data_IF_342144867035
#
_entry.id   IF_342144867035
#
_cell.length_a   1.000
_cell.length_b   1.000
_cell.length_c   1.000
_cell.angle_alpha   90.00
_cell.angle_beta   90.00
_cell.angle_gamma   90.00
#
_symmetry.space_group_name_H-M   'P 1'
#
loop_
_entity.id
_entity.type
_entity.pdbx_description
1 polymer ?
#
# COMPACT_ATOMS: atom_id res chain seq x y z
N UNK A 1 -18.17 -15.57 40.01
CA UNK A 1 -18.13 -14.85 38.72
C UNK A 1 -17.18 -15.59 37.44
N UNK A 2 -17.52 -15.78 36.69
CA UNK A 2 -17.00 -16.87 35.43
C UNK A 2 -15.83 -16.02 34.87
N UNK A 3 -15.02 -16.33 34.79
CA UNK A 3 -13.52 -16.15 34.37
C UNK A 3 -13.76 -15.51 32.54
N UNK A 4 -14.73 -15.94 31.98
CA UNK A 4 -15.15 -14.79 31.26
C UNK A 4 -15.46 -13.99 30.88
N UNK A 5 -16.35 -13.11 32.45
CA UNK A 5 -16.77 -11.93 32.66
C UNK A 5 -15.64 -10.91 32.73
N UNK A 6 -14.56 -11.49 33.77
CA UNK A 6 -13.43 -10.87 33.67
C UNK A 6 -12.47 -10.53 32.59
N UNK A 7 -12.58 -11.33 31.47
CA UNK A 7 -11.64 -10.77 30.12
C UNK A 7 -12.62 -10.16 29.48
N UNK A 8 -14.16 -9.92 29.79
CA UNK A 8 -14.84 -9.34 28.83
C UNK A 8 -14.51 -7.44 29.30
N UNK A 9 -14.85 -8.02 30.60
CA UNK A 9 -14.16 -6.51 31.72
C UNK A 9 -12.79 -5.64 31.01
N UNK A 10 -12.00 -6.53 30.76
CA UNK A 10 -10.32 -6.17 30.70
C UNK A 10 -10.81 -5.49 29.27
N UNK A 11 -11.04 -6.23 28.26
CA UNK A 11 -11.14 -5.64 26.99
C UNK A 11 -11.86 -4.26 26.75
N UNK A 12 -13.25 -4.76 27.61
CA UNK A 12 -14.17 -3.27 27.30
C UNK A 12 -13.26 -1.73 28.16
N UNK A 13 -12.08 -1.98 28.93
CA UNK A 13 -11.35 -1.03 29.53
C UNK A 13 -10.19 -0.37 28.48
N UNK A 14 -9.89 -1.14 26.96
CA UNK A 14 -9.36 -0.50 26.16
C UNK A 14 -9.09 0.68 25.58
N UNK A 15 -8.52 1.61 25.72
CA UNK A 15 -8.55 2.79 25.12
C UNK A 15 -9.29 2.39 23.48
N UNK A 16 -10.52 3.30 23.39
CA UNK A 16 -10.72 3.38 21.94
C UNK A 16 -9.57 4.30 20.87
N UNK A 17 -9.94 4.00 19.56
CA UNK A 17 -8.83 4.19 18.81
C UNK A 17 -9.03 5.38 18.33
N UNK A 18 -8.27 6.46 18.36
CA UNK A 18 -8.70 7.89 18.29
C UNK A 18 -9.45 7.98 17.15
N UNK A 19 -10.45 9.42 17.13
CA UNK A 19 -11.64 9.27 15.83
C UNK A 19 -10.05 9.90 15.13
N UNK A 20 -10.89 9.19 13.73
CA UNK A 20 -9.16 9.46 12.38
C UNK A 20 -8.93 11.33 11.94
N UNK A 21 -7.58 11.19 11.79
CA UNK A 21 -6.92 12.37 11.50
C UNK A 21 -7.84 13.17 10.42
N UNK A 22 -8.12 14.39 10.88
CA UNK A 22 -8.51 15.71 9.77
C UNK A 22 -7.79 15.25 8.16
N UNK A 23 -8.62 15.04 7.36
CA UNK A 23 -8.21 14.72 5.86
C UNK A 23 -6.99 15.50 5.85
N UNK A 24 -5.62 14.42 5.06
CA UNK A 24 -4.66 15.47 4.78
C UNK A 24 -4.75 16.05 3.81
N UNK A 25 -4.02 17.07 3.78
CA UNK A 25 -4.57 18.35 2.25
C UNK A 25 -3.57 17.27 0.76
N UNK A 26 -3.83 17.65 -0.22
CA UNK A 26 -4.10 16.84 -1.19
C UNK A 26 -2.23 16.80 -1.32
N UNK A 27 -1.80 15.79 -1.50
CA UNK A 27 -0.14 15.70 -2.19
C UNK A 27 -0.48 15.68 -3.31
N UNK A 28 0.94 16.47 -3.67
CA UNK A 28 1.09 17.11 -5.37
C UNK A 28 0.82 15.61 -6.28
N UNK A 29 0.15 15.70 -7.11
CA UNK A 29 0.06 14.90 -8.22
C UNK A 29 0.91 14.74 -8.74
N UNK A 30 1.78 13.97 -8.88
CA UNK A 30 3.74 13.46 -9.73
C UNK A 30 3.05 13.79 -10.78
N UNK A 31 3.56 14.54 -11.36
CA UNK A 31 2.82 15.16 -12.43
C UNK A 31 4.09 14.31 -13.67
N UNK A 32 3.55 14.13 -15.09
CA UNK A 32 4.09 13.22 -15.98
C UNK A 32 5.50 13.89 -15.93
N UNK A 33 6.89 12.80 -16.06
CA UNK A 33 8.04 13.25 -16.31
C UNK A 33 8.10 14.57 -17.22
N UNK A 34 8.53 15.90 -16.87
CA UNK A 34 8.66 17.20 -17.27
C UNK A 34 9.09 17.19 -18.17
N UNK A 35 10.01 16.54 -18.75
CA UNK A 35 10.86 16.23 -20.19
C UNK A 35 9.76 15.57 -21.17
N UNK A 36 8.79 14.42 -21.12
CA UNK A 36 7.62 13.96 -22.00
C UNK A 36 6.86 15.18 -21.61
N UNK A 37 5.94 16.21 -20.61
CA UNK A 37 5.72 16.88 -21.36
C UNK A 37 5.79 18.01 -21.73
N UNK A 38 7.33 18.49 -22.06
CA UNK A 38 7.53 19.21 -22.81
C UNK A 38 7.88 18.82 -23.85
N UNK A 39 7.89 17.33 -24.33
CA UNK A 39 8.03 17.13 -25.94
C UNK A 39 6.69 17.14 -26.34
N UNK A 40 5.33 16.65 -25.23
CA UNK A 40 4.08 17.02 -26.11
C UNK A 40 3.89 18.35 -25.97
N UNK A 41 4.03 19.24 -25.61
CA UNK A 41 3.74 20.38 -26.11
C UNK A 41 4.42 21.05 -27.25
N UNK A 42 5.49 20.64 -27.49
CA UNK A 42 6.34 21.15 -28.54
C UNK A 42 5.79 20.51 -29.72
N UNK A 43 5.22 19.59 -29.65
CA UNK A 43 4.78 18.44 -30.85
C UNK A 43 3.13 19.48 -31.11
N UNK A 44 2.35 20.03 -29.69
CA UNK A 44 0.96 20.22 -30.07
C UNK A 44 1.45 22.04 -30.37
N UNK A 45 2.35 22.45 -29.90
CA UNK A 45 2.54 24.19 -30.71
C UNK A 45 3.21 23.57 -32.57
N UNK A 46 3.80 22.55 -32.69
CA UNK A 46 4.17 22.45 -34.21
C UNK A 46 3.09 22.67 -35.04
N UNK A 47 2.02 21.22 -34.40
CA UNK A 47 0.54 21.27 -35.41
C UNK A 47 -0.05 22.11 -34.98
N UNK A 48 0.07 23.15 -34.18
CA UNK A 48 -0.77 24.35 -34.06
C UNK A 48 -0.55 24.93 -35.61
N UNK A 49 0.98 25.55 -35.50
CA UNK A 49 2.17 26.26 -36.66
C UNK A 49 1.18 25.61 -37.64
N UNK A 50 1.28 24.22 -38.29
CA UNK A 50 1.46 23.62 -39.37
C UNK A 50 -0.16 23.62 -39.98
N UNK A 51 -0.71 23.97 -38.82
CA UNK A 51 -2.39 24.05 -39.43
C UNK A 51 -3.04 25.74 -39.36
N UNK A 52 -2.40 26.63 -39.18
CA UNK A 52 -2.03 28.28 -39.59
C UNK A 52 -1.40 28.08 -40.67
N UNK A 53 -0.55 27.68 -41.47
CA UNK A 53 -0.40 27.71 -42.47
C UNK A 53 -0.92 26.78 -43.56
N UNK A 54 -2.01 26.31 -43.25
CA UNK A 54 -2.75 24.99 -44.02
C UNK A 54 -2.15 24.21 -44.50
N UNK A 55 -1.14 23.05 -43.83
CA UNK A 55 -1.21 22.11 -44.09
C UNK A 55 -1.76 20.84 -42.96
N UNK A 56 -2.36 20.56 -43.21
CA UNK A 56 -3.74 19.73 -42.88
C UNK A 56 -3.15 18.75 -42.98
N UNK A 57 -2.65 17.48 -43.11
CA UNK A 57 -2.08 16.44 -43.30
C UNK A 57 -0.63 16.37 -42.00
N UNK A 58 0.16 17.06 -42.53
CA UNK A 58 1.05 17.77 -41.53
C UNK A 58 0.72 17.86 -40.09
N UNK A 59 0.03 18.87 -39.55
CA UNK A 59 -0.81 18.82 -38.44
C UNK A 59 -1.26 17.58 -38.26
N UNK A 60 -2.23 16.99 -38.68
CA UNK A 60 -3.01 15.83 -38.21
C UNK A 60 -2.01 14.94 -37.75
N UNK A 61 -0.88 14.41 -38.36
CA UNK A 61 0.27 13.29 -38.57
C UNK A 61 0.76 13.90 -36.47
N UNK A 62 1.28 15.45 -36.55
CA UNK A 62 1.96 15.84 -35.57
C UNK A 62 1.21 15.82 -34.13
N UNK A 63 -0.52 15.88 -34.71
CA UNK A 63 -1.19 15.95 -33.51
C UNK A 63 -1.08 14.56 -33.14
N UNK A 64 -1.59 13.16 -34.08
CA UNK A 64 -1.27 11.97 -33.49
C UNK A 64 0.23 11.65 -32.93
N UNK A 65 0.62 11.75 -33.20
CA UNK A 65 2.12 11.32 -32.68
C UNK A 65 2.07 12.17 -30.83
N UNK A 66 1.94 13.09 -31.03
CA UNK A 66 1.32 14.05 -29.49
C UNK A 66 0.47 13.26 -28.73
N UNK A 67 -0.41 12.60 -29.35
CA UNK A 67 -1.23 11.84 -28.77
C UNK A 67 -0.80 10.38 -28.48
N UNK A 68 -0.11 10.10 -29.17
CA UNK A 68 0.79 9.06 -28.70
C UNK A 68 1.99 8.89 -28.04
N UNK A 69 2.43 9.72 -27.82
CA UNK A 69 3.51 10.17 -26.78
C UNK A 69 2.12 10.63 -25.36
N UNK A 70 1.34 11.06 -25.80
CA UNK A 70 0.44 11.28 -24.09
C UNK A 70 -0.18 9.70 -23.53
N UNK A 71 -0.71 9.26 -24.42
CA UNK A 71 -1.09 7.26 -24.33
C UNK A 71 0.22 6.84 -23.83
N UNK A 72 1.02 6.41 -24.16
CA UNK A 72 2.37 6.06 -23.60
C UNK A 72 3.38 6.30 -22.42
N UNK A 73 2.23 8.01 -22.14
CA UNK A 73 2.46 8.40 -20.76
C UNK A 73 1.60 7.99 -20.18
N UNK A 74 0.50 7.80 -20.39
CA UNK A 74 -1.01 7.21 -19.43
C UNK A 74 -0.75 5.49 -19.66
N UNK A 75 0.32 4.90 -19.94
CA UNK A 75 0.56 3.84 -19.89
C UNK A 75 1.78 3.56 -18.96
N UNK A 76 2.28 4.35 -18.84
CA UNK A 76 3.65 4.69 -17.98
C UNK A 76 3.46 5.67 -16.73
N UNK A 77 1.94 6.13 -16.60
CA UNK A 77 1.28 5.88 -15.22
C UNK A 77 1.19 4.34 -14.84
N UNK A 78 2.58 4.17 -13.97
CA UNK A 78 2.08 2.83 -13.63
C UNK A 78 0.87 2.97 -12.64
N UNK A 79 0.19 1.48 -12.71
CA UNK A 79 -1.27 1.13 -11.54
C UNK A 79 -0.69 1.87 -10.12
N UNK A 80 0.01 2.99 -10.21
CA UNK A 80 0.42 3.54 -8.63
C UNK A 80 -0.83 4.50 -8.07
N UNK A 81 -2.19 4.00 -8.17
CA UNK A 81 -3.02 4.34 -6.95
C UNK A 81 -3.54 3.40 -6.06
N UNK A 82 -1.94 3.11 -5.64
CA UNK A 82 -1.99 2.61 -4.10
C UNK A 82 -2.22 3.45 -3.34
N UNK A 83 -2.42 4.80 -3.95
CA UNK A 83 -2.83 5.96 -2.47
C UNK A 83 -4.66 6.31 -2.23
N UNK A 84 -5.44 5.73 -3.10
CA UNK A 84 -6.58 5.31 -2.85
C UNK A 84 -7.33 4.80 -1.67
N UNK A 85 -6.26 3.86 -1.24
CA UNK A 85 -6.62 2.76 -0.18
C UNK A 85 -6.71 3.43 1.23
N UNK A 86 -8.57 3.57 1.25
CA UNK A 86 -9.15 3.72 2.58
C UNK A 86 -8.56 2.49 3.76
N UNK A 87 -7.76 3.25 4.84
CA UNK A 87 -7.06 2.24 5.96
C UNK A 87 -7.92 1.47 6.54
N UNK A 88 -9.09 0.92 6.44
CA UNK A 88 -9.61 -0.80 6.06
C UNK A 88 -9.04 -1.25 5.41
N UNK A 89 -9.18 -1.13 4.03
CA UNK A 89 -8.94 -2.00 2.85
C UNK A 89 -7.15 -2.41 1.95
N UNK A 90 -5.94 -1.88 3.27
CA UNK A 90 -4.72 -1.95 2.54
C UNK A 90 -4.47 -3.27 3.78
N UNK A 91 -5.02 -3.80 4.77
CA UNK A 91 -4.50 -4.12 5.93
C UNK A 91 -4.64 -5.49 5.56
N UNK A 92 -4.97 -6.55 4.18
CA UNK A 92 -4.92 -7.93 4.07
C UNK A 92 -4.00 -8.09 2.88
N UNK A 93 -3.75 -6.68 1.40
CA UNK A 93 -3.62 -7.49 0.11
C UNK A 93 -1.96 -7.70 0.21
N UNK A 94 -1.52 -6.90 1.04
CA UNK A 94 -0.09 -6.58 0.36
C UNK A 94 0.95 -7.14 1.57
N UNK A 95 0.85 -7.19 2.85
CA UNK A 95 1.45 -7.13 4.10
C UNK A 95 1.10 -8.96 3.47
N UNK A 96 1.91 -9.99 3.25
CA UNK A 96 2.60 -11.41 3.29
C UNK A 96 2.60 -11.69 4.40
N UNK A 97 1.47 -11.80 5.24
CA UNK A 97 1.91 -12.88 6.28
C UNK A 97 2.10 -14.04 6.63
N UNK A 98 2.76 -13.90 7.75
CA UNK A 98 2.56 -15.97 7.85
C UNK A 98 2.13 -16.04 9.48
N UNK A 99 2.03 -17.12 9.79
CA UNK A 99 1.05 -17.69 11.42
C UNK A 99 2.70 -18.27 11.91
N UNK A 100 2.61 -17.63 13.22
CA UNK A 100 3.76 -18.50 14.25
C UNK A 100 3.17 -19.53 14.52
N UNK A 101 3.71 -20.79 14.08
CA UNK A 101 3.53 -22.29 14.63
C UNK A 101 3.35 -22.11 16.16
N UNK A 102 3.77 -21.58 16.82
CA UNK A 102 3.74 -21.71 17.97
C UNK A 102 2.88 -21.12 18.95
N UNK A 103 2.38 -19.62 18.83
CA UNK A 103 1.81 -18.83 19.32
C UNK A 103 0.36 -18.56 18.67
N UNK A 104 0.60 -18.66 17.11
CA UNK A 104 -0.51 -18.60 16.39
C UNK A 104 -0.42 -16.91 15.84
N UNK A 105 0.30 -15.94 16.08
CA UNK A 105 0.24 -14.74 15.89
C UNK A 105 0.32 -14.22 14.34
N UNK A 106 0.10 -13.63 13.94
CA UNK A 106 0.87 -13.06 12.52
C UNK A 106 2.00 -12.49 12.52
N UNK A 107 2.50 -12.75 11.61
CA UNK A 107 4.12 -12.44 11.36
C UNK A 107 4.34 -11.64 9.63
N UNK A 108 5.01 -10.72 9.43
CA UNK A 108 5.03 -10.16 8.33
C UNK A 108 6.24 -11.33 7.25
N UNK A 109 6.41 -11.44 6.36
CA UNK A 109 7.56 -11.94 5.61
C UNK A 109 8.72 -10.57 5.82
N UNK A 110 8.09 -9.89 5.74
CA UNK A 110 9.40 -8.93 5.20
C UNK A 110 9.66 -8.00 6.79
N UNK A 111 9.87 -8.56 7.98
CA UNK A 111 9.45 -8.31 9.23
C UNK A 111 11.68 -8.61 9.43
N UNK A 112 12.27 -7.23 10.06
CA UNK A 112 13.47 -7.43 10.51
C UNK A 112 13.52 -8.39 11.51
N UNK A 113 14.84 -8.93 11.77
CA UNK A 113 15.28 -10.05 12.66
C UNK A 113 15.22 -9.13 14.04
N UNK A 114 15.22 -8.02 14.58
CA UNK A 114 15.18 -7.40 15.62
C UNK A 114 13.74 -8.08 15.72
N UNK A 115 13.31 -7.45 15.00
CA UNK A 115 11.51 -7.50 15.08
C UNK A 115 11.14 -9.01 15.30
N UNK A 116 11.58 -10.16 14.99
CA UNK A 116 11.74 -11.52 14.88
C UNK A 116 12.22 -11.82 16.22
N UNK A 117 13.11 -11.34 16.79
CA UNK A 117 13.50 -11.45 18.23
C UNK A 117 12.62 -10.93 19.22
N UNK A 118 11.96 -9.88 19.06
CA UNK A 118 11.29 -9.37 19.93
C UNK A 118 10.08 -9.93 19.61
N UNK A 119 9.41 -10.64 18.68
CA UNK A 119 8.17 -11.68 19.35
C UNK A 119 8.76 -13.15 19.22
N UNK A 120 9.86 -13.58 18.80
CA UNK A 120 10.15 -15.05 19.75
C UNK A 120 10.91 -14.44 21.22
N UNK A 121 11.25 -14.19 21.68
CA UNK A 121 11.46 -13.17 23.06
C UNK A 121 10.00 -12.96 23.78
N UNK A 122 9.12 -13.04 23.29
CA UNK A 122 7.59 -12.26 23.76
C UNK A 122 7.00 -13.13 24.60
N UNK A 123 5.98 -12.50 25.56
CA UNK A 123 5.85 -13.50 26.81
C UNK A 123 4.68 -14.58 26.33
N UNK A 124 3.81 -13.88 25.06
CA UNK A 124 3.21 -14.64 24.29
C UNK A 124 4.10 -15.97 23.58
N UNK A 125 4.75 -15.75 23.09
CA UNK A 125 5.84 -16.71 22.12
C UNK A 125 6.24 -17.85 23.23
N UNK A 126 6.52 -17.51 24.36
CA UNK A 126 7.02 -18.16 25.48
C UNK A 126 6.93 -19.07 25.92
N UNK A 127 4.92 -18.37 26.86
CA UNK A 127 4.21 -18.85 27.44
C UNK A 127 3.40 -19.93 26.21
N UNK A 128 3.18 -20.19 25.20
CA UNK A 128 2.90 -20.99 24.59
C UNK A 128 3.95 -22.19 24.37
N UNK A 129 5.38 -21.42 23.73
CA UNK A 129 6.02 -22.75 23.92
C UNK A 129 5.89 -23.99 25.50
N UNK A 130 6.11 -23.10 26.65
CA UNK A 130 6.46 -23.23 27.92
C UNK A 130 4.44 -24.67 28.29
N UNK A 131 3.65 -24.03 27.32
CA UNK A 131 2.34 -24.87 27.62
C UNK A 131 2.38 -26.22 26.66
N UNK A 132 2.88 -25.76 25.24
CA UNK A 132 3.42 -27.48 24.71
C UNK A 132 4.28 -28.48 24.90
N UNK A 133 5.26 -28.02 25.87
CA UNK A 133 6.38 -28.95 26.08
C UNK A 133 5.44 -29.37 27.42
N UNK A 134 4.73 -28.83 28.08
CA UNK A 134 4.39 -29.68 29.38
C UNK A 134 3.19 -30.41 28.96
N UNK A 135 2.61 -29.70 27.68
CA UNK A 135 1.44 -31.17 27.15
C UNK A 135 2.09 -32.15 26.52
N UNK A 136 3.58 -32.42 25.81
CA UNK A 136 3.61 -33.07 25.79
C UNK A 136 4.43 -33.97 26.52
N UNK A 137 4.88 -33.54 27.52
CA UNK A 137 5.35 -34.11 29.10
C UNK A 137 4.47 -35.17 29.70
N UNK A 138 3.14 -34.56 29.48
CA UNK A 138 1.75 -35.40 29.83
C UNK A 138 1.15 -36.44 29.19
N UNK A 139 1.78 -36.12 27.78
CA UNK A 139 0.96 -37.35 27.13
C UNK A 139 2.21 -38.44 27.45
N UNK A 140 2.67 -39.16 27.99
CA UNK A 140 3.62 -40.04 28.63
C UNK A 140 2.66 -40.75 28.89
#
# INVERSE_FOLDING_TARGET
MLLLDAFNKDRASLPQPLPNPPPLAPLPVLAPDARTQEMINEKLKKAEDLGEQGMVDEAQKAMEEAEALKKLATRQEPVLDSSKYTAADVRITDQKLRVCDICGAFLSVYDSDRRLADHFGGKLHLGYMQIREKLAELQV
#
